data_IF_588084977981
#
_entry.id   IF_588084977981
#
_cell.length_a   1.000
_cell.length_b   1.000
_cell.length_c   1.000
_cell.angle_alpha   90.00
_cell.angle_beta   90.00
_cell.angle_gamma   90.00
#
_symmetry.space_group_name_H-M   'P 1'
#
loop_
_entity.id
_entity.type
_entity.pdbx_description
1 polymer ?
#
# COMPACT_ATOMS: atom_id res chain seq x y z
N UNK A 1 32.51 -9.18 10.84
CA UNK A 1 31.84 -8.20 11.25
C UNK A 1 32.05 -6.68 10.52
N UNK A 2 32.70 -6.93 9.14
CA UNK A 2 33.26 -5.24 8.56
C UNK A 2 32.78 -5.95 6.94
N UNK A 3 31.69 -6.66 6.94
CA UNK A 3 30.59 -6.92 5.38
C UNK A 3 29.63 -6.00 5.57
N UNK A 4 29.25 -5.23 4.52
CA UNK A 4 28.25 -4.48 4.17
C UNK A 4 27.46 -5.08 2.97
N UNK A 5 26.17 -5.43 3.40
CA UNK A 5 24.45 -5.92 2.39
C UNK A 5 24.70 -4.51 1.64
N UNK A 6 24.61 -4.88 -0.20
CA UNK A 6 23.82 -3.82 -0.08
C UNK A 6 22.40 -4.90 -1.34
N UNK A 7 21.39 -3.97 -1.30
CA UNK A 7 19.89 -4.23 -1.40
C UNK A 7 19.83 -3.70 -2.50
N UNK A 8 20.31 -4.28 -4.01
CA UNK A 8 19.89 -3.62 -5.38
C UNK A 8 18.86 -4.58 -5.96
N UNK A 9 17.25 -3.35 -5.73
CA UNK A 9 15.92 -4.21 -6.85
C UNK A 9 15.00 -3.58 -5.72
N UNK A 10 13.50 -4.58 -6.41
CA UNK A 10 12.49 -3.98 -5.78
C UNK A 10 12.28 -4.30 -4.11
N UNK A 11 10.78 -4.34 -3.82
CA UNK A 11 10.42 -4.81 -2.23
C UNK A 11 11.28 -5.85 -1.64
N UNK A 12 10.81 -6.78 -2.27
CA UNK A 12 11.12 -8.18 -2.19
C UNK A 12 12.43 -8.29 -1.64
N UNK A 13 13.29 -7.67 -2.55
CA UNK A 13 14.96 -7.51 -2.97
C UNK A 13 15.04 -6.95 -1.06
N UNK A 14 14.45 -5.68 -0.89
CA UNK A 14 15.01 -5.04 0.33
C UNK A 14 14.45 -5.18 1.50
N UNK A 15 13.40 -5.98 1.67
CA UNK A 15 13.10 -6.88 2.71
C UNK A 15 13.66 -8.00 3.31
N UNK A 16 13.91 -8.41 2.17
CA UNK A 16 14.90 -10.20 2.55
C UNK A 16 15.84 -10.15 2.73
N UNK A 17 16.90 -8.81 1.85
CA UNK A 17 18.18 -8.33 2.05
C UNK A 17 18.19 -7.74 3.40
N UNK A 18 17.35 -7.01 4.00
CA UNK A 18 17.61 -5.90 5.37
C UNK A 18 17.60 -6.62 6.20
N UNK A 19 16.40 -8.32 6.16
CA UNK A 19 15.82 -9.21 7.20
C UNK A 19 17.27 -10.13 7.16
N UNK A 20 17.85 -10.48 5.96
CA UNK A 20 18.82 -11.17 6.27
C UNK A 20 20.43 -10.37 6.63
N UNK A 21 20.42 -9.36 6.46
CA UNK A 21 21.31 -8.51 6.84
C UNK A 21 21.19 -8.11 8.19
N UNK A 22 19.98 -8.73 9.42
CA UNK A 22 19.82 -8.11 10.31
C UNK A 22 20.28 -9.37 11.53
N UNK A 23 20.17 -10.62 10.78
CA UNK A 23 20.41 -11.38 11.28
C UNK A 23 21.38 -12.55 11.12
N UNK A 24 22.34 -12.06 10.15
CA UNK A 24 23.61 -12.47 9.57
C UNK A 24 24.73 -12.62 10.63
N UNK A 25 25.39 -13.25 11.25
CA UNK A 25 26.34 -12.59 12.47
C UNK A 25 25.60 -11.76 13.23
N UNK A 26 24.48 -12.06 13.79
CA UNK A 26 23.48 -10.66 14.74
C UNK A 26 23.24 -9.51 14.60
N UNK A 27 23.32 -9.28 13.15
CA UNK A 27 23.47 -8.12 12.53
C UNK A 27 24.48 -7.27 11.78
N UNK A 28 24.50 -7.07 10.33
CA UNK A 28 25.65 -6.35 9.50
C UNK A 28 25.03 -5.02 9.17
N UNK A 29 25.77 -4.12 8.88
CA UNK A 29 24.97 -2.97 8.20
C UNK A 29 24.38 -3.28 6.63
N UNK A 30 23.66 -2.48 6.12
CA UNK A 30 22.93 -2.97 4.87
C UNK A 30 22.45 -1.28 4.25
N UNK A 31 22.80 -1.16 3.14
CA UNK A 31 22.13 0.08 2.12
C UNK A 31 21.11 -0.45 1.28
N UNK A 32 19.99 0.04 0.86
CA UNK A 32 19.02 -0.24 0.48
C UNK A 32 19.20 0.74 -1.37
N UNK A 33 19.38 0.59 -2.39
CA UNK A 33 19.09 0.54 -3.76
C UNK A 33 17.65 0.17 -4.51
N UNK A 34 17.02 1.04 -4.18
CA UNK A 34 15.60 0.37 -4.35
C UNK A 34 15.52 0.83 -5.81
N UNK A 35 14.63 -0.22 -7.24
CA UNK A 35 14.81 -0.20 -8.43
C UNK A 35 12.99 -0.13 -8.80
N UNK A 36 12.10 -0.38 -8.01
CA UNK A 36 10.86 -0.50 -8.40
C UNK A 36 10.01 1.08 -7.73
N UNK A 37 8.94 1.74 -8.51
CA UNK A 37 8.64 2.80 -7.71
C UNK A 37 7.77 2.78 -6.63
N UNK A 38 7.28 1.19 -6.47
CA UNK A 38 7.44 0.61 -4.60
C UNK A 38 7.79 1.12 -3.86
N UNK A 39 9.34 0.50 -3.88
CA UNK A 39 10.27 0.19 -3.24
C UNK A 39 10.76 1.29 -2.94
N UNK A 40 11.25 2.82 -3.44
CA UNK A 40 11.37 4.47 -3.55
C UNK A 40 10.31 4.60 -2.74
N UNK A 41 9.44 4.33 -2.88
CA UNK A 41 8.53 5.51 -1.85
C UNK A 41 7.93 4.68 -0.72
N UNK A 42 7.96 3.34 -0.86
CA UNK A 42 7.15 2.16 0.35
C UNK A 42 8.41 1.42 1.02
N UNK A 43 8.92 0.11 0.77
CA UNK A 43 9.25 -0.58 0.88
C UNK A 43 10.86 -0.31 1.98
N UNK A 44 11.60 0.06 0.68
CA UNK A 44 12.72 0.97 1.65
C UNK A 44 13.18 1.52 2.58
N UNK A 45 11.82 2.12 2.54
CA UNK A 45 11.79 3.41 3.75
C UNK A 45 11.40 2.85 5.14
N UNK A 46 11.58 3.18 6.54
CA UNK A 46 10.88 2.78 7.44
C UNK A 46 11.36 1.62 8.52
N UNK A 47 12.40 1.01 8.00
CA UNK A 47 12.85 -0.29 8.32
C UNK A 47 11.87 -1.36 8.60
N UNK A 48 11.05 -1.87 8.35
CA UNK A 48 10.52 -3.30 8.24
C UNK A 48 10.91 -4.35 7.47
N UNK A 49 11.48 -4.97 7.78
CA UNK A 49 12.11 -5.86 6.96
C UNK A 49 11.61 -7.06 7.39
N UNK A 50 11.45 -8.40 6.22
CA UNK A 50 11.38 -9.86 6.63
C UNK A 50 10.89 -10.34 5.42
N UNK A 51 10.02 -11.52 5.70
CA UNK A 51 10.02 -12.86 4.72
C UNK A 51 8.33 -13.34 4.95
N UNK A 52 8.55 -13.71 3.70
CA UNK A 52 6.72 -14.53 3.85
C UNK A 52 7.04 -15.86 4.37
N UNK A 53 6.03 -16.74 5.26
CA UNK A 53 6.69 -17.70 5.70
C UNK A 53 4.90 -18.43 5.60
N UNK A 54 4.81 -19.93 5.59
CA UNK A 54 3.75 -20.37 5.60
C UNK A 54 2.28 -19.61 4.78
N UNK A 55 2.58 -18.95 3.86
CA UNK A 55 1.52 -18.52 3.10
C UNK A 55 1.29 -17.18 3.50
N UNK A 56 1.80 -16.86 4.49
CA UNK A 56 1.64 -15.37 5.33
C UNK A 56 2.56 -14.86 4.58
N UNK A 57 2.35 -13.52 4.51
CA UNK A 57 3.03 -11.99 4.04
C UNK A 57 3.86 -11.49 4.93
N UNK A 58 5.22 -11.62 5.04
CA UNK A 58 6.03 -10.44 6.04
C UNK A 58 5.68 -10.97 7.62
N UNK A 59 5.46 -12.85 7.84
CA UNK A 59 5.30 -13.00 8.82
C UNK A 59 6.51 -13.41 10.26
N UNK A 60 7.23 -13.38 9.60
CA UNK A 60 8.66 -12.99 9.91
C UNK A 60 9.72 -12.16 9.37
N UNK A 61 9.82 -11.06 10.55
CA UNK A 61 10.87 -9.94 10.46
C UNK A 61 11.21 -9.60 11.34
N UNK A 62 12.01 -8.03 11.33
CA UNK A 62 12.36 -7.11 12.46
C UNK A 62 12.35 -5.97 11.83
N UNK A 63 12.39 -4.86 12.71
CA UNK A 63 12.62 -3.54 12.51
C UNK A 63 13.97 -2.89 12.57
N UNK A 64 14.61 -2.95 11.73
CA UNK A 64 16.58 -2.38 11.41
C UNK A 64 16.34 -1.24 10.54
N UNK A 65 16.66 -0.52 10.67
CA UNK A 65 16.97 0.37 9.32
C UNK A 65 18.56 0.58 8.63
N UNK A 66 18.23 0.48 7.61
CA UNK A 66 19.56 0.78 6.14
C UNK A 66 20.70 1.95 7.08
N UNK A 67 21.36 1.47 6.88
CA UNK A 67 22.34 2.82 7.17
C UNK A 67 22.03 4.29 5.81
N UNK A 68 21.70 3.49 4.81
CA UNK A 68 21.48 4.78 4.00
C UNK A 68 20.17 4.14 3.08
N UNK A 69 18.98 4.48 2.41
CA UNK A 69 18.32 4.52 1.19
C UNK A 69 19.15 5.47 0.00
N UNK A 70 19.58 4.83 -1.03
CA UNK A 70 19.87 5.37 -2.48
C UNK A 70 18.92 5.31 -3.81
N UNK A 71 17.91 6.61 -3.51
CA UNK A 71 16.76 6.51 -4.58
C UNK A 71 17.39 6.91 -6.09
N UNK A 72 17.64 6.64 -6.75
CA UNK A 72 18.15 7.08 -8.40
C UNK A 72 16.48 6.81 -9.19
N UNK A 73 16.28 7.51 -9.25
CA UNK A 73 14.85 7.31 -10.59
C UNK A 73 14.85 7.07 -11.77
N UNK A 74 16.21 7.05 -12.28
CA UNK A 74 16.81 6.27 -13.37
C UNK A 74 16.23 5.26 -13.53
N UNK A 75 16.12 4.53 -12.71
CA UNK A 75 15.32 3.06 -13.07
C UNK A 75 14.33 3.26 -13.30
N UNK A 76 13.50 3.85 -12.78
CA UNK A 76 11.90 3.93 -13.08
C UNK A 76 11.84 4.25 -15.32
N UNK A 77 12.49 4.75 -15.19
CA UNK A 77 12.94 4.50 -17.36
C UNK A 77 12.70 2.85 -17.92
N UNK A 78 12.66 2.47 -17.54
CA UNK A 78 13.06 0.63 -17.51
C UNK A 78 12.16 -0.21 -16.88
N UNK A 79 11.44 0.65 -16.13
CA UNK A 79 10.01 -0.42 -15.38
C UNK A 79 9.09 -0.21 -15.87
N UNK A 80 7.70 -1.06 -16.35
CA UNK A 80 6.88 -1.42 -17.39
C UNK A 80 5.79 -0.69 -16.18
N UNK A 81 4.76 -0.10 -16.92
CA UNK A 81 3.56 0.67 -16.28
C UNK A 81 3.14 0.04 -15.20
N UNK A 82 2.49 -1.02 -15.24
CA UNK A 82 2.08 -1.82 -14.17
C UNK A 82 2.52 -1.56 -12.80
N UNK A 83 3.88 -1.77 -12.77
CA UNK A 83 4.75 -1.66 -11.72
C UNK A 83 4.93 -0.46 -11.35
N UNK A 84 4.87 1.03 -12.39
CA UNK A 84 4.70 2.18 -12.06
C UNK A 84 3.82 2.47 -11.25
N UNK A 85 2.49 2.15 -12.04
CA UNK A 85 0.81 2.27 -11.28
C UNK A 85 0.74 2.01 -10.02
N UNK A 86 1.86 0.49 -9.64
CA UNK A 86 1.66 -0.19 -8.51
C UNK A 86 2.22 0.59 -7.67
N UNK A 87 3.67 0.98 -7.55
CA UNK A 87 3.93 2.29 -6.84
C UNK A 87 3.42 3.35 -6.63
N UNK A 88 2.85 3.62 -7.81
CA UNK A 88 1.15 5.06 -7.80
C UNK A 88 1.48 4.88 -6.64
N UNK A 89 0.06 4.31 -6.14
CA UNK A 89 -0.70 3.77 -5.15
C UNK A 89 -0.55 4.18 -4.03
N UNK A 90 1.02 3.98 -3.64
CA UNK A 90 1.59 4.21 -2.38
C UNK A 90 1.65 5.87 -2.31
N UNK A 91 2.03 6.63 -3.29
CA UNK A 91 2.08 7.85 -3.60
C UNK A 91 0.52 8.55 -3.76
N UNK A 92 -0.44 8.32 -4.03
CA UNK A 92 -1.86 8.65 -4.36
C UNK A 92 -2.42 8.41 -2.44
N UNK A 93 -1.73 7.42 -1.23
CA UNK A 93 -1.78 7.43 -0.27
C UNK A 93 -1.23 8.61 0.36
N UNK A 94 0.30 8.93 0.08
CA UNK A 94 0.65 9.43 0.56
C UNK A 94 0.11 10.87 0.57
N UNK A 95 -0.53 11.02 -0.79
CA UNK A 95 -1.06 12.71 -0.49
C UNK A 95 -2.28 12.51 0.27
N UNK A 96 -3.34 11.51 0.47
CA UNK A 96 -4.40 11.40 1.20
C UNK A 96 -4.04 11.91 2.55
N UNK A 97 -2.99 10.99 2.85
CA UNK A 97 -2.73 11.42 4.58
C UNK A 97 -1.52 12.79 5.14
N UNK A 98 -1.39 13.07 3.80
CA UNK A 98 -0.42 14.20 4.03
C UNK A 98 -1.45 16.25 3.87
N UNK A 99 -1.29 16.47 2.90
CA UNK A 99 -2.16 17.83 2.38
C UNK A 99 -2.62 17.69 0.93
N UNK A 100 -3.50 19.01 1.00
CA UNK A 100 -4.31 19.07 -1.01
C UNK A 100 -3.65 19.29 -1.70
N UNK A 101 -2.39 19.87 -1.54
CA UNK A 101 -1.68 20.22 -2.04
C UNK A 101 -0.94 18.94 -3.56
N UNK A 102 -0.25 18.03 -2.26
CA UNK A 102 0.36 17.37 -2.78
C UNK A 102 -0.70 16.00 -3.26
N UNK A 103 -1.82 15.42 -3.16
CA UNK A 103 -3.13 15.26 -3.92
C UNK A 103 -3.39 15.62 -4.84
N UNK A 104 -3.98 16.71 -5.05
CA UNK A 104 -4.03 17.29 -6.25
C UNK A 104 -2.87 17.24 -7.33
N UNK A 105 -1.78 17.19 -7.23
CA UNK A 105 -0.61 17.21 -7.84
C UNK A 105 -0.74 15.74 -8.68
N UNK A 106 -1.09 15.08 -7.61
CA UNK A 106 -1.19 12.96 -8.01
C UNK A 106 -2.38 12.91 -8.42
N UNK A 107 -3.42 13.39 -8.36
CA UNK A 107 -4.62 12.92 -9.51
C UNK A 107 -4.38 14.06 -10.50
N UNK A 108 -3.84 14.73 -11.04
CA UNK A 108 -3.56 15.39 -12.35
C UNK A 108 -2.46 15.13 -12.91
N UNK A 109 -1.55 13.71 -12.64
CA UNK A 109 -0.64 13.39 -12.81
C UNK A 109 -0.80 12.39 -14.35
N UNK A 110 -0.62 12.28 -15.55
CA UNK A 110 -1.01 11.29 -16.53
C UNK A 110 0.15 10.47 -16.53
N UNK A 111 0.02 9.10 -15.83
CA UNK A 111 0.45 7.74 -15.52
C UNK A 111 0.61 6.97 -16.84
N UNK A 112 -0.10 7.67 -18.20
CA UNK A 112 -0.15 7.18 -19.68
C UNK A 112 1.27 7.65 -20.16
N UNK A 113 1.57 9.22 -19.97
CA UNK A 113 2.54 9.28 -20.49
C UNK A 113 3.42 10.25 -19.20
N UNK A 114 3.88 9.26 -18.80
CA UNK A 114 4.95 9.67 -17.73
C UNK A 114 5.93 10.49 -17.91
N UNK A 115 5.97 11.40 -17.31
CA UNK A 115 6.58 12.88 -17.19
C UNK A 115 7.74 12.51 -15.96
N UNK A 116 8.97 11.83 -16.54
CA UNK A 116 9.84 11.38 -15.24
C UNK A 116 10.61 12.18 -14.81
N UNK A 117 10.88 13.27 -15.00
CA UNK A 117 11.39 14.46 -14.25
C UNK A 117 10.46 15.15 -13.36
N UNK A 118 9.27 15.20 -13.24
CA UNK A 118 8.19 15.25 -12.53
C UNK A 118 7.88 14.57 -11.13
N UNK A 119 8.02 13.36 -12.16
CA UNK A 119 7.85 11.99 -11.31
C UNK A 119 8.71 11.62 -10.12
N UNK A 120 10.47 12.17 -10.64
CA UNK A 120 11.21 12.13 -9.69
C UNK A 120 10.81 13.11 -8.63
N UNK A 121 10.61 14.50 -8.80
CA UNK A 121 10.11 15.25 -7.74
C UNK A 121 9.25 15.12 -6.60
N UNK A 122 8.06 14.14 -7.49
CA UNK A 122 6.86 13.78 -6.45
C UNK A 122 7.31 12.66 -5.64
N UNK A 123 7.96 11.74 -6.16
CA UNK A 123 8.91 10.90 -5.49
C UNK A 123 9.65 11.36 -4.00
N UNK A 124 10.31 12.14 -4.21
CA UNK A 124 10.89 13.00 -3.11
C UNK A 124 10.03 13.38 -2.08
N UNK A 125 9.05 14.44 -3.08
CA UNK A 125 7.84 14.78 -1.55
C UNK A 125 7.52 13.49 -1.01
N UNK A 126 6.97 12.35 -1.63
CA UNK A 126 6.27 11.35 -1.47
C UNK A 126 7.15 10.80 -0.13
N UNK A 127 8.43 10.41 -0.41
CA UNK A 127 9.57 9.87 0.54
C UNK A 127 9.86 10.30 1.84
N UNK A 128 9.58 12.16 1.85
CA UNK A 128 9.21 12.84 2.71
C UNK A 128 8.13 12.22 3.91
N UNK A 129 6.97 12.92 3.02
CA UNK A 129 5.69 12.26 3.90
C UNK A 129 5.83 11.10 4.63
N UNK A 130 6.35 10.18 4.41
CA UNK A 130 6.44 8.32 4.55
C UNK A 130 8.15 8.74 6.22
N UNK A 131 8.93 9.63 5.80
CA UNK A 131 9.71 9.50 6.33
C UNK A 131 9.59 10.35 7.39
N UNK A 132 8.31 11.50 7.73
CA UNK A 132 8.07 11.77 9.07
C UNK A 132 7.14 11.28 10.04
N UNK A 133 6.62 10.35 9.28
CA UNK A 133 5.90 9.46 9.60
C UNK A 133 6.46 8.15 10.89
N UNK A 134 7.50 7.67 10.36
CA UNK A 134 8.09 7.01 10.66
C UNK A 134 8.91 7.21 11.50
N UNK A 135 9.30 8.20 11.39
CA UNK A 135 10.39 9.28 12.28
C UNK A 135 9.82 9.07 13.83
N UNK A 136 8.25 9.59 13.62
CA UNK A 136 7.65 10.23 15.12
C UNK A 136 6.83 9.01 15.86
N UNK A 137 6.60 7.73 14.57
CA UNK A 137 6.46 6.24 14.76
C UNK A 137 7.14 5.42 14.43
N UNK A 138 8.18 4.65 14.92
CA UNK A 138 9.22 3.68 14.12
C UNK A 138 8.45 2.48 14.83
N UNK A 139 7.52 2.14 15.49
CA UNK A 139 6.96 0.71 16.32
C UNK A 139 5.22 0.64 15.51
N UNK A 140 4.95 1.78 14.73
CA UNK A 140 3.10 1.64 14.49
C UNK A 140 2.67 1.42 15.75
N UNK A 141 2.80 2.54 16.87
CA UNK A 141 1.75 2.39 17.64
C UNK A 141 1.16 2.97 17.95
N UNK A 142 0.94 4.38 16.88
CA UNK A 142 0.24 5.53 17.24
C UNK A 142 0.09 5.67 15.12
N UNK A 143 0.71 7.04 15.07
CA UNK A 143 0.21 8.10 13.66
C UNK A 143 1.03 7.16 12.63
N UNK A 144 1.92 6.29 12.87
CA UNK A 144 2.38 5.66 11.43
C UNK A 144 1.04 4.19 11.01
N UNK A 145 0.26 4.20 11.73
CA UNK A 145 -1.26 2.98 11.49
C UNK A 145 -2.17 4.23 10.27
N UNK A 146 -1.49 5.41 9.98
CA UNK A 146 -1.69 6.34 8.88
C UNK A 146 -1.86 5.65 7.51
N UNK A 147 -0.42 4.41 7.64
CA UNK A 147 0.30 4.32 6.43
C UNK A 147 -0.57 2.95 6.09
N UNK A 148 -1.17 2.70 6.83
CA UNK A 148 -2.52 1.69 6.66
C UNK A 148 -3.70 1.82 5.57
N UNK A 149 -4.10 3.07 5.73
CA UNK A 149 -5.11 3.87 4.89
C UNK A 149 -5.12 2.51 3.06
N UNK A 150 -6.15 1.97 3.27
CA UNK A 150 -6.37 1.56 1.73
C UNK A 150 -6.11 0.09 1.85
N UNK A 151 -4.96 -0.57 3.04
CA UNK A 151 -4.35 -1.61 3.28
C UNK A 151 -5.70 -2.88 4.35
N UNK A 152 -6.69 -2.34 4.66
CA UNK A 152 -7.07 -3.29 5.18
C UNK A 152 -8.18 -4.09 4.29
N UNK A 153 -8.58 -3.80 3.24
CA UNK A 153 -9.25 -4.14 2.03
C UNK A 153 -8.50 -4.86 1.17
N UNK A 154 -7.58 -3.95 1.17
CA UNK A 154 -6.02 -4.02 -0.20
C UNK A 154 -5.82 -5.62 0.31
N UNK A 155 -4.90 -5.85 1.17
CA UNK A 155 -4.79 -6.94 1.73
C UNK A 155 -6.01 -7.97 1.56
N UNK A 156 -6.82 -8.02 1.87
CA UNK A 156 -8.07 -9.11 1.39
C UNK A 156 -8.37 -9.17 0.24
N UNK A 157 -8.22 -7.94 -0.91
CA UNK A 157 -8.16 -8.25 -2.13
C UNK A 157 -7.07 -9.01 -2.73
N UNK A 158 -5.77 -8.77 -2.20
CA UNK A 158 -4.92 -9.26 -2.94
C UNK A 158 -4.78 -11.10 -2.48
N UNK A 159 -4.80 -11.45 -1.10
CA UNK A 159 -5.46 -12.86 -0.71
C UNK A 159 -6.40 -12.81 -1.32
N UNK A 160 -7.77 -12.85 -2.04
CA UNK A 160 -8.46 -13.46 -2.75
C UNK A 160 -8.35 -13.21 -4.04
N UNK A 161 -7.75 -12.24 -4.93
CA UNK A 161 -6.81 -12.76 -6.10
C UNK A 161 -6.01 -13.74 -5.96
N UNK A 162 -4.78 -13.83 -4.93
CA UNK A 162 -3.98 -15.34 -5.15
C UNK A 162 -4.57 -16.17 -5.13
N UNK A 163 -5.72 -16.55 -4.89
CA UNK A 163 -6.35 -17.69 -4.73
C UNK A 163 -6.40 -18.62 -6.32
N UNK A 164 -6.67 -17.29 -7.22
CA UNK A 164 -6.33 -17.97 -8.71
C UNK A 164 -5.24 -17.74 -9.19
N UNK A 165 -4.34 -18.18 -8.78
CA UNK A 165 -2.38 -17.94 -9.27
C UNK A 165 -2.55 -19.41 -9.98
N UNK A 166 -2.80 -20.87 -9.48
CA UNK A 166 -2.93 -22.18 -10.54
C UNK A 166 -4.39 -22.17 -11.11
N UNK A 167 -5.36 -21.26 -11.02
CA UNK A 167 -6.38 -21.51 -12.01
C UNK A 167 -6.45 -19.86 -13.17
N UNK A 168 -5.34 -20.06 -14.12
CA UNK A 168 -5.58 -19.02 -14.75
C UNK A 168 -6.59 -18.73 -15.82
N UNK A 169 -7.55 -20.09 -16.02
CA UNK A 169 -8.20 -20.05 -17.00
C UNK A 169 -9.96 -19.96 -16.45
N UNK A 170 -9.60 -19.33 -14.88
CA UNK A 170 -11.03 -18.87 -14.53
C UNK A 170 -11.89 -18.58 -15.25
N UNK A 171 -13.28 -18.22 -15.22
CA UNK A 171 -14.29 -17.69 -15.62
C UNK A 171 -14.13 -16.23 -15.75
N UNK A 172 -14.13 -15.52 -14.32
CA UNK A 172 -14.07 -14.35 -14.14
C UNK A 172 -12.56 -13.44 -14.28
N UNK A 173 -11.60 -14.78 -14.91
CA UNK A 173 -10.37 -13.46 -15.26
C UNK A 173 -9.68 -13.00 -14.58
N UNK A 174 -9.49 -13.48 -13.07
CA UNK A 174 -9.10 -12.80 -11.73
C UNK A 174 -7.46 -13.25 -12.04
N UNK A 175 -6.41 -13.15 -11.92
CA UNK A 175 -5.52 -13.32 -12.04
C UNK A 175 -4.66 -12.62 -10.12
N UNK A 176 -3.50 -12.90 -9.84
CA UNK A 176 -2.77 -12.25 -9.02
C UNK A 176 -2.75 -10.88 -9.48
N UNK A 177 -2.48 -9.80 -8.46
CA UNK A 177 -2.49 -8.52 -8.45
C UNK A 177 -1.32 -8.36 -7.97
N UNK A 178 -0.70 -6.55 -8.39
CA UNK A 178 0.25 -6.53 -7.39
C UNK A 178 -0.30 -5.69 -6.51
N UNK A 179 0.57 -5.49 -5.32
CA UNK A 179 0.25 -4.86 -3.92
C UNK A 179 -0.35 -3.75 -4.34
N UNK A 180 -0.20 -2.87 -5.32
CA UNK A 180 -0.58 -1.53 -5.57
C UNK A 180 -1.94 -1.25 -5.76
N UNK A 181 -1.92 -1.81 -6.33
CA UNK A 181 -3.47 -2.31 -7.59
C UNK A 181 -4.71 -2.79 -6.62
N UNK A 182 -4.36 -3.60 -5.42
CA UNK A 182 -4.76 -4.20 -4.34
C UNK A 182 -5.11 -2.90 -3.52
N UNK A 183 -3.84 -2.20 -3.22
CA UNK A 183 -4.31 -0.69 -2.30
C UNK A 183 -5.07 0.21 -2.78
N UNK A 184 -4.88 0.31 -3.85
CA UNK A 184 -5.67 1.13 -4.90
C UNK A 184 -7.17 0.93 -4.98
N UNK A 185 -7.77 0.09 -5.00
CA UNK A 185 -9.14 -0.55 -4.87
C UNK A 185 -9.48 -0.56 -3.42
N UNK A 186 -8.13 -1.27 -2.31
CA UNK A 186 -9.16 -0.78 -0.53
C UNK A 186 -9.01 0.78 -0.45
N UNK A 187 -8.21 2.06 -0.98
CA UNK A 187 -8.19 3.25 -0.56
C UNK A 187 -9.59 3.65 -1.32
N UNK A 188 -10.30 2.58 -3.10
CA UNK A 188 -12.25 3.19 -3.25
C UNK A 188 -13.08 2.71 -1.65
N UNK A 189 -12.67 1.70 -1.38
CA UNK A 189 -13.50 1.25 -0.09
C UNK A 189 -13.68 2.07 1.25
N UNK A 190 -12.23 2.09 1.67
CA UNK A 190 -12.30 2.80 2.56
C UNK A 190 -12.18 4.67 2.67
N UNK A 191 -12.08 4.79 1.56
CA UNK A 191 -12.78 6.51 1.59
C UNK A 191 -14.42 6.59 1.03
N UNK A 192 -14.92 5.04 0.83
CA UNK A 192 -16.11 5.36 1.25
C UNK A 192 -16.86 5.21 2.48
N UNK A 193 -16.16 3.79 3.12
CA UNK A 193 -16.13 4.47 4.81
C UNK A 193 -16.00 5.72 5.30
N UNK A 194 -15.45 5.97 4.92
CA UNK A 194 -14.52 7.63 5.71
C UNK A 194 -15.71 8.68 5.16
N UNK A 195 -16.32 8.86 4.04
CA UNK A 195 -17.38 9.61 3.86
C UNK A 195 -18.44 9.30 4.82
N UNK A 196 -18.99 7.48 5.22
CA UNK A 196 -20.25 7.37 5.70
C UNK A 196 -19.96 7.39 7.27
N UNK A 197 -18.34 7.30 7.53
CA UNK A 197 -18.13 7.57 9.07
C UNK A 197 -17.68 8.80 9.69
N UNK A 198 -16.85 9.24 9.38
CA UNK A 198 -16.16 10.35 9.50
C UNK A 198 -16.09 11.92 9.05
N UNK A 199 -17.04 11.93 7.90
CA UNK A 199 -17.46 13.03 7.31
C UNK A 199 -16.64 13.41 6.04
N UNK A 200 -15.94 12.56 5.37
CA UNK A 200 -14.81 12.93 4.42
C UNK A 200 -15.36 13.21 3.54
N UNK A 201 -14.93 14.52 2.51
CA UNK A 201 -15.87 15.33 1.52
C UNK A 201 -15.97 14.11 0.25
N UNK A 202 -17.45 13.96 -0.28
CA UNK A 202 -17.59 12.58 -0.86
C UNK A 202 -17.44 13.51 -2.42
N UNK A 203 -17.06 14.70 -2.87
CA UNK A 203 -16.32 14.83 -3.88
C UNK A 203 -15.25 14.28 -4.03
N UNK A 204 -14.59 14.70 -3.09
CA UNK A 204 -12.85 14.13 -3.30
C UNK A 204 -12.96 13.22 -3.42
N UNK A 205 -13.87 12.03 -2.81
CA UNK A 205 -13.92 10.88 -2.65
C UNK A 205 -14.23 10.17 -4.10
N UNK A 206 -15.00 10.67 -4.96
CA UNK A 206 -15.74 10.78 -6.37
C UNK A 206 -14.35 10.87 -7.17
N UNK A 207 -13.87 12.12 -7.13
CA UNK A 207 -12.66 12.06 -7.97
C UNK A 207 -11.19 11.35 -7.59
N UNK A 208 -11.03 10.78 -6.47
CA UNK A 208 -10.37 10.03 -6.18
C UNK A 208 -10.80 8.29 -6.62
N UNK A 209 -11.90 8.12 -6.90
CA UNK A 209 -12.34 6.59 -7.49
C UNK A 209 -12.44 6.42 -8.63
N UNK A 210 -12.72 7.88 -9.61
CA UNK A 210 -12.62 7.94 -10.63
C UNK A 210 -11.18 7.41 -11.09
N UNK A 211 -10.48 8.72 -10.96
CA UNK A 211 -8.64 8.30 -10.86
C UNK A 211 -8.34 6.85 -10.79
N UNK A 212 -8.70 6.53 -9.74
CA UNK A 212 -8.20 4.95 -9.43
C UNK A 212 -9.27 3.64 -10.69
N UNK A 213 -10.11 4.35 -10.87
CA UNK A 213 -11.16 3.03 -11.74
C UNK A 213 -10.15 3.31 -13.35
N UNK A 214 -9.80 4.82 -13.47
CA UNK A 214 -9.46 5.22 -14.73
C UNK A 214 -8.07 4.08 -15.45
N UNK A 215 -6.94 4.18 -14.23
CA UNK A 215 -5.78 3.57 -13.92
C UNK A 215 -5.34 2.39 -13.81
N UNK A 216 -6.30 1.78 -12.88
CA UNK A 216 -6.25 0.85 -12.14
C UNK A 216 -7.47 -0.31 -12.75
N UNK A 217 -8.54 -0.69 -13.02
CA UNK A 217 -9.76 -0.74 -13.72
C UNK A 217 -10.18 -1.05 -11.77
N UNK A 218 -11.13 -2.41 -12.07
CA UNK A 218 -11.51 -3.14 -10.96
C UNK A 218 -11.70 -4.55 -10.87
N UNK A 219 -11.54 -5.24 -9.69
CA UNK A 219 -11.78 -6.80 -9.25
C UNK A 219 -12.82 -7.49 -9.65
N UNK A 220 -13.15 -8.04 -10.20
CA UNK A 220 -14.47 -8.62 -10.60
C UNK A 220 -15.12 -9.00 -9.33
N UNK A 221 -15.42 -9.22 -8.36
CA UNK A 221 -16.10 -9.61 -7.59
C UNK A 221 -17.31 -9.75 -7.22
N UNK A 222 -17.73 -10.30 -6.38
CA UNK A 222 -19.33 -10.66 -6.80
C UNK A 222 -20.14 -11.04 -5.38
N UNK A 223 -21.07 -10.72 -5.01
CA UNK A 223 -21.61 -10.60 -3.71
C UNK A 223 -21.34 -12.24 -3.25
N UNK A 224 -21.00 -13.17 -3.87
CA UNK A 224 -20.74 -14.71 -3.07
C UNK A 224 -19.16 -14.47 -2.38
N UNK A 225 -18.59 -13.75 -2.84
CA UNK A 225 -17.40 -13.32 -2.50
C UNK A 225 -17.18 -12.77 -1.38
N UNK A 226 -18.21 -11.87 -0.91
CA UNK A 226 -17.86 -10.95 -0.02
C UNK A 226 -17.57 -11.68 1.36
N UNK A 227 -17.95 -13.21 1.96
CA UNK A 227 -18.01 -13.97 3.02
C UNK A 227 -16.59 -14.21 3.31
N UNK A 228 -16.35 -14.17 2.23
CA UNK A 228 -14.50 -14.63 2.15
C UNK A 228 -13.70 -13.17 2.36
N UNK A 229 -14.24 -12.30 1.72
CA UNK A 229 -13.52 -10.64 1.65
C UNK A 229 -13.29 -10.18 3.10
N UNK A 230 -15.10 -10.29 3.73
CA UNK A 230 -14.68 -10.41 5.41
C UNK A 230 -14.00 -10.83 6.32
N UNK A 231 -13.76 -12.34 5.92
CA UNK A 231 -13.02 -13.33 6.59
C UNK A 231 -11.44 -12.88 6.88
N UNK A 232 -11.26 -12.65 5.20
CA UNK A 232 -9.59 -12.33 4.98
C UNK A 232 -9.66 -10.96 6.21
N UNK A 233 -10.60 -9.97 6.03
CA UNK A 233 -10.23 -8.71 6.56
C UNK A 233 -9.89 -8.77 8.18
N UNK A 234 -10.74 -9.98 8.21
CA UNK A 234 -10.77 -10.53 10.11
C UNK A 234 -8.90 -10.86 10.50
N UNK A 235 -8.41 -11.75 9.43
CA UNK A 235 -7.26 -12.16 10.16
C UNK A 235 -6.35 -11.37 9.52
N UNK A 236 -6.70 -10.13 9.07
CA UNK A 236 -5.14 -9.16 8.68
C UNK A 236 -5.06 -8.85 10.60
N UNK A 237 -3.16 -9.13 10.84
CA UNK A 237 -2.33 -8.75 12.34
C UNK A 237 -3.06 -7.47 12.48
N UNK A 238 -3.67 -6.50 12.20
CA UNK A 238 -3.75 -5.26 12.94
C UNK A 238 -5.34 -5.34 13.65
N UNK A 239 -5.70 -6.69 13.78
CA UNK A 239 -7.34 -6.74 14.52
C UNK A 239 -6.75 -7.20 15.51
N UNK A 240 -7.64 -7.14 16.79
CA UNK A 240 -7.84 -7.33 18.24
C UNK A 240 -8.68 -8.25 18.11
N UNK A 241 -9.00 -8.94 19.02
CA UNK A 241 -10.45 -10.08 19.36
C UNK A 241 -11.18 -9.94 18.10
N UNK A 242 -10.63 -9.85 16.61
CA UNK A 242 -12.24 -10.22 16.03
C UNK A 242 -12.39 -8.57 15.35
N UNK A 243 -12.20 -7.83 15.95
CA UNK A 243 -12.79 -6.55 15.37
C UNK A 243 -11.23 -6.00 14.46
N UNK A 244 -12.08 -5.67 13.14
CA UNK A 244 -11.72 -4.93 11.97
C UNK A 244 -11.20 -3.98 12.06
N UNK A 245 -9.85 -3.19 12.47
CA UNK A 245 -9.52 -2.08 12.40
C UNK A 245 -8.90 -1.60 11.20
N UNK A 246 -9.57 -0.03 10.78
CA UNK A 246 -9.23 0.55 9.64
C UNK A 246 -8.86 1.83 9.98
N UNK A 247 -8.44 2.29 9.08
CA UNK A 247 -7.42 3.82 8.93
C UNK A 247 -8.30 4.84 8.00
N UNK A 248 -9.65 5.44 8.80
CA UNK A 248 -10.19 6.39 7.94
C UNK A 248 -9.42 7.77 7.83
N UNK A 249 -10.35 9.00 7.11
CA UNK A 249 -10.22 10.07 6.86
C UNK A 249 -11.24 10.91 7.65
N UNK A 250 -11.38 11.90 7.86
CA UNK A 250 -12.07 13.02 8.30
C UNK A 250 -12.12 14.40 7.45
N UNK A 251 -11.19 14.32 6.18
CA UNK A 251 -10.71 15.20 5.23
C UNK A 251 -8.90 14.84 4.80
N UNK A 252 -8.57 15.50 3.66
CA UNK A 252 -7.39 15.38 3.29
C UNK A 252 -6.35 15.72 4.43
N UNK A 253 -5.53 14.82 4.78
CA UNK A 253 -4.77 15.17 6.00
C UNK A 253 -5.16 14.94 7.43
N UNK A 254 -6.45 14.59 7.32
CA UNK A 254 -7.32 14.20 8.83
C UNK A 254 -7.55 12.96 9.24
N UNK A 255 -6.34 12.15 9.63
CA UNK A 255 -6.06 11.11 10.09
C UNK A 255 -7.14 10.51 11.07
N UNK A 256 -7.87 9.17 11.02
CA UNK A 256 -8.91 8.59 11.76
C UNK A 256 -8.44 7.22 12.30
N UNK A 257 -7.36 7.06 12.83
CA UNK A 257 -6.97 5.43 13.30
C UNK A 257 -7.18 4.77 13.77
N UNK A 258 -7.51 3.33 14.24
CA UNK A 258 -8.34 2.48 15.25
C UNK A 258 -10.04 2.43 15.05
N UNK A 259 -10.76 3.33 13.93
CA UNK A 259 -11.85 2.99 13.36
C UNK A 259 -12.32 1.76 13.03
N UNK A 260 -13.96 1.33 13.58
CA UNK A 260 -14.11 0.16 13.10
C UNK A 260 -15.53 0.54 12.11
N UNK A 261 -15.80 -0.76 11.62
CA UNK A 261 -16.95 -1.04 10.95
C UNK A 261 -17.87 -2.14 11.21
N UNK A 262 -19.11 -2.51 11.13
CA UNK A 262 -20.07 -3.66 11.63
C UNK A 262 -19.98 -4.32 9.88
N UNK A 263 -20.12 -5.63 9.85
CA UNK A 263 -20.40 -6.50 8.60
C UNK A 263 -21.36 -5.94 7.75
N UNK A 264 -22.18 -5.35 8.29
CA UNK A 264 -23.51 -4.15 7.32
C UNK A 264 -22.46 -3.47 6.42
N UNK A 265 -22.01 -2.44 7.05
CA UNK A 265 -21.14 -1.23 6.81
C UNK A 265 -19.87 -2.09 5.51
N UNK A 266 -19.23 -2.92 6.22
CA UNK A 266 -18.53 -3.61 5.52
C UNK A 266 -19.36 -4.24 4.09
N UNK A 267 -19.91 -4.79 3.62
CA UNK A 267 -20.83 -5.01 2.73
C UNK A 267 -21.49 -4.29 1.69
N UNK A 268 -22.11 -3.15 2.53
CA UNK A 268 -22.48 -2.10 1.99
C UNK A 268 -21.30 -1.04 1.25
N UNK A 269 -19.60 -1.23 1.36
CA UNK A 269 -18.51 -0.59 0.88
C UNK A 269 -18.10 -2.12 -0.23
N UNK A 270 -18.46 -3.04 0.22
CA UNK A 270 -18.20 -3.56 -0.82
C UNK A 270 -19.22 -3.67 -2.53
N UNK A 271 -20.17 -3.48 -1.86
CA UNK A 271 -21.35 -3.09 -3.29
C UNK A 271 -21.17 -1.60 -3.60
N UNK A 272 -20.39 -0.83 -2.94
CA UNK A 272 -20.06 0.59 -3.47
C UNK A 272 -18.93 0.21 -4.53
N UNK A 273 -18.01 -0.84 -4.17
CA UNK A 273 -16.85 -0.92 -4.97
C UNK A 273 -16.96 -1.70 -6.27
N UNK A 274 -17.81 -2.59 -5.84
CA UNK A 274 -18.51 -3.57 -7.40
C UNK A 274 -19.47 -2.62 -8.51
N UNK A 275 -20.25 -1.32 -7.41
CA UNK A 275 -21.13 -1.20 -8.50
C UNK A 275 -20.76 -0.02 -9.35
N UNK A 276 -19.60 0.61 -8.60
CA UNK A 276 -18.97 1.70 -9.05
C UNK A 276 -17.82 2.37 -9.91
#
# INVERSE_FOLDING_TARGET
>A
RHSLMINLGGGMVTDLGGFAASTFKRGIPFVNIPTTLLSMVDASVGGKTGINFNGLKNEIGVFNQPQTVIIDTMFLRTLDSQNVCSGYAEMLKHGLISDQKIFSELLAFDLNDVDYAHLADMVGTSVAVKERIVTEDPHEHGIRKALNLGHTVGHAFESFALQFEDNPGNPRGIQPVLHGYAVAWGLVCELYLSCVKTGFPTDTMRQTVRFIQEAYGTLPITCDDYPQLFEFMTHDKKNTAGVINFTLLGGIGDIRINQTATKEEIYDMLDFFREG
#
